data_IF_014180894131
#
_entry.id   IF_014180894131
#
_cell.length_a   1.000
_cell.length_b   1.000
_cell.length_c   1.000
_cell.angle_alpha   90.00
_cell.angle_beta   90.00
_cell.angle_gamma   90.00
#
_symmetry.space_group_name_H-M   'P 1'
#
loop_
_entity.id
_entity.type
_entity.pdbx_description
1 polymer ?
#
# COMPACT_ATOMS: atom_id res chain seq x y z
N UNK A 1 21.69 -14.62 2.41
CA UNK A 1 22.53 -14.43 1.46
C UNK A 1 22.34 -13.75 0.20
N UNK A 2 22.32 -12.71 1.08
CA UNK A 2 21.42 -11.46 0.01
C UNK A 2 23.28 -11.26 -0.99
N UNK A 3 22.35 -11.54 -2.49
CA UNK A 3 23.65 -10.80 -3.23
C UNK A 3 23.54 -9.69 -3.47
N UNK A 4 24.14 -8.14 -2.95
CA UNK A 4 24.58 -7.42 -2.69
C UNK A 4 24.19 -6.50 -4.71
N UNK A 5 23.32 -6.54 -4.98
CA UNK A 5 23.06 -5.75 -5.89
C UNK A 5 23.15 -4.87 -5.96
N UNK A 6 24.31 -4.65 -7.20
CA UNK A 6 25.25 -2.95 -7.25
C UNK A 6 24.25 -1.99 -7.51
N UNK A 7 23.18 -1.37 -6.79
CA UNK A 7 22.59 -0.39 -7.81
C UNK A 7 22.76 1.02 -7.08
N UNK A 8 22.90 1.74 -7.52
CA UNK A 8 22.88 2.98 -6.90
C UNK A 8 21.86 3.45 -6.06
N UNK A 9 21.99 4.12 -4.90
CA UNK A 9 20.55 4.73 -4.12
C UNK A 9 19.55 5.17 -4.78
N UNK A 10 19.77 5.97 -5.66
CA UNK A 10 18.52 6.80 -7.03
C UNK A 10 17.96 5.39 -7.44
N UNK A 11 18.50 4.92 -8.30
CA UNK A 11 17.95 3.85 -8.78
C UNK A 11 16.99 3.01 -7.89
N UNK A 12 17.37 2.05 -7.29
CA UNK A 12 16.85 1.73 -5.91
C UNK A 12 15.85 2.95 -5.62
N UNK A 13 16.09 4.14 -5.12
CA UNK A 13 14.79 5.00 -4.65
C UNK A 13 13.75 4.97 -5.54
N UNK A 14 13.97 5.16 -7.20
CA UNK A 14 13.02 5.40 -8.45
C UNK A 14 12.66 4.39 -8.67
N UNK A 15 12.64 3.15 -8.52
CA UNK A 15 11.89 1.88 -8.40
C UNK A 15 10.81 1.99 -7.26
N UNK A 16 11.14 2.17 -5.64
CA UNK A 16 10.15 2.49 -4.59
C UNK A 16 9.04 3.10 -4.93
N UNK A 17 9.13 4.81 -5.96
CA UNK A 17 8.59 5.36 -5.84
C UNK A 17 7.49 4.90 -6.94
N UNK A 18 7.55 3.49 -7.61
CA UNK A 18 6.54 2.77 -8.84
C UNK A 18 5.54 2.50 -7.43
N UNK A 19 5.92 2.33 -6.27
CA UNK A 19 4.89 2.20 -5.57
C UNK A 19 3.24 3.50 -5.21
N UNK A 20 3.73 4.75 -4.41
CA UNK A 20 3.24 5.55 -4.02
C UNK A 20 2.31 6.56 -5.97
N UNK A 21 3.30 6.16 -6.60
CA UNK A 21 2.55 6.57 -8.25
C UNK A 21 1.27 5.85 -8.75
N UNK A 22 1.32 4.60 -8.31
CA UNK A 22 0.21 3.78 -8.59
C UNK A 22 -0.96 3.68 -7.54
N UNK A 23 -0.25 3.79 -6.19
CA UNK A 23 -1.66 4.20 -5.47
C UNK A 23 -1.98 5.58 -6.03
N UNK A 24 -2.04 7.00 -6.67
CA UNK A 24 -1.68 8.29 -6.80
C UNK A 24 -3.02 7.86 -8.16
N UNK A 25 -2.55 7.14 -8.88
CA UNK A 25 -2.89 6.51 -10.43
C UNK A 25 -4.26 5.86 -10.01
N UNK A 26 -4.28 4.86 -8.90
CA UNK A 26 -5.30 4.08 -8.90
C UNK A 26 -6.60 4.55 -8.35
N UNK A 27 -6.11 5.44 -6.63
CA UNK A 27 -6.95 5.90 -6.09
C UNK A 27 -8.12 6.37 -6.46
N UNK A 28 -8.11 7.63 -7.75
CA UNK A 28 -9.47 7.80 -8.23
C UNK A 28 -10.66 6.75 -8.24
N UNK A 29 -10.01 5.86 -9.18
CA UNK A 29 -10.33 4.25 -10.06
C UNK A 29 -11.32 3.70 -8.77
N UNK A 30 -10.17 3.19 -7.43
CA UNK A 30 -11.03 2.96 -6.94
C UNK A 30 -12.06 3.90 -5.43
N UNK A 31 -12.03 4.87 -5.65
CA UNK A 31 -12.66 6.31 -4.61
C UNK A 31 -14.49 6.26 -5.74
N UNK A 32 -13.96 5.29 -7.39
CA UNK A 32 -15.43 5.69 -7.77
C UNK A 32 -16.09 4.66 -7.50
N UNK A 33 -15.04 3.38 -7.46
CA UNK A 33 -15.78 1.94 -7.17
C UNK A 33 -16.64 1.73 -5.78
N UNK A 34 -15.63 2.81 -4.93
CA UNK A 34 -15.98 2.68 -3.22
C UNK A 34 -17.63 3.33 -3.05
N UNK A 35 -17.81 4.28 -3.80
CA UNK A 35 -19.06 4.95 -3.94
C UNK A 35 -20.17 3.91 -4.29
N UNK A 36 -19.88 2.58 -5.25
CA UNK A 36 -21.08 1.99 -5.83
C UNK A 36 -21.24 0.78 -4.93
N UNK A 37 -19.81 0.54 -4.97
CA UNK A 37 -19.78 -1.51 -3.72
C UNK A 37 -19.60 -1.15 -2.36
N UNK A 38 -20.28 -2.27 -1.64
CA UNK A 38 -19.96 -2.26 -0.01
C UNK A 38 -18.35 -2.12 0.24
N UNK A 39 -17.93 -1.54 0.88
CA UNK A 39 -16.44 -1.39 1.56
C UNK A 39 -15.95 -2.84 1.82
N UNK A 40 -16.72 -3.92 2.32
CA UNK A 40 -16.14 -5.16 2.85
C UNK A 40 -15.92 -5.86 1.35
N UNK A 41 -16.55 -5.54 0.24
CA UNK A 41 -15.90 -6.55 -0.93
C UNK A 41 -14.65 -5.55 -1.73
N UNK A 42 -14.73 -4.40 -1.45
CA UNK A 42 -13.52 -3.84 -2.29
C UNK A 42 -12.34 -4.10 -1.41
N UNK A 43 -12.04 -4.26 0.13
CA UNK A 43 -11.29 -4.29 1.00
C UNK A 43 -10.76 -5.72 0.45
N UNK A 44 -11.71 -6.92 0.26
CA UNK A 44 -11.64 -8.59 -0.15
C UNK A 44 -10.85 -8.17 -1.44
N UNK A 45 -11.48 -8.06 -2.19
CA UNK A 45 -10.53 -7.43 -3.60
C UNK A 45 -9.37 -7.16 -3.41
N UNK A 46 -8.87 -5.69 -2.64
CA UNK A 46 -7.62 -5.49 -2.52
C UNK A 46 -6.68 -6.30 -1.92
N UNK A 47 -6.90 -7.44 -0.82
CA UNK A 47 -6.78 -8.00 -0.15
C UNK A 47 -5.77 -9.28 -1.45
N UNK A 48 -6.76 -9.83 -1.66
CA UNK A 48 -6.85 -10.27 -3.08
C UNK A 48 -5.51 -10.28 -4.00
N UNK A 49 -5.45 -9.10 -4.68
CA UNK A 49 -4.52 -8.20 -5.21
C UNK A 49 -3.39 -8.17 -4.66
N UNK A 50 -3.22 -7.76 -3.40
CA UNK A 50 -1.72 -7.40 -2.59
C UNK A 50 -1.20 -9.07 -1.99
N UNK A 51 -2.05 -10.00 -2.03
CA UNK A 51 -1.72 -11.23 -1.72
C UNK A 51 -1.29 -12.05 -3.10
N UNK A 52 -1.88 -11.75 -4.26
CA UNK A 52 -1.64 -12.00 -5.58
C UNK A 52 -0.06 -11.15 -5.80
N UNK A 53 0.13 -9.93 -5.58
CA UNK A 53 1.25 -8.86 -5.58
C UNK A 53 2.42 -9.84 -4.92
N UNK A 54 2.24 -9.72 -4.04
CA UNK A 54 3.40 -10.41 -3.12
C UNK A 54 4.14 -11.86 -3.24
N UNK A 55 3.00 -12.69 -3.78
CA UNK A 55 3.44 -13.98 -4.66
C UNK A 55 4.06 -13.47 -5.81
N UNK A 56 3.85 -12.88 -6.35
CA UNK A 56 4.67 -12.40 -7.61
C UNK A 56 5.75 -12.15 -7.26
N UNK A 57 5.75 -10.85 -6.03
CA UNK A 57 7.26 -10.85 -5.69
C UNK A 57 7.96 -11.85 -5.21
N UNK A 58 7.61 -12.96 -4.73
CA UNK A 58 8.12 -14.54 -4.37
C UNK A 58 8.46 -14.85 -5.34
N UNK A 59 8.06 -15.43 -6.67
CA UNK A 59 8.32 -15.89 -7.86
C UNK A 59 9.52 -14.87 -8.35
N UNK A 60 10.13 -14.14 -7.95
CA UNK A 60 10.68 -13.15 -9.10
C UNK A 60 12.18 -14.21 -9.49
N UNK A 61 12.36 -14.15 -10.84
CA UNK A 61 13.56 -14.56 -11.32
C UNK A 61 15.00 -14.62 -10.75
N UNK A 62 16.04 -15.23 -10.62
CA UNK A 62 17.10 -14.99 -10.04
C UNK A 62 18.25 -13.80 -11.06
N UNK A 63 17.70 -13.13 -11.54
CA UNK A 63 17.95 -12.07 -12.30
C UNK A 63 17.19 -11.00 -12.54
N UNK A 64 16.22 -10.50 -12.08
CA UNK A 64 15.38 -9.97 -12.07
C UNK A 64 15.77 -8.41 -12.74
N UNK A 65 15.01 -8.14 -14.16
CA UNK A 65 15.04 -6.67 -14.95
C UNK A 65 14.16 -5.26 -13.85
N UNK A 66 14.45 -4.49 -14.19
CA UNK A 66 13.92 -2.99 -12.93
C UNK A 66 12.78 -3.07 -13.27
N UNK A 67 11.76 -3.45 -14.51
CA UNK A 67 10.49 -3.22 -15.17
C UNK A 67 10.02 -4.42 -14.25
N UNK A 68 10.45 -5.15 -13.71
CA UNK A 68 9.93 -6.60 -13.48
C UNK A 68 9.33 -6.28 -12.14
N UNK A 69 10.38 -5.53 -11.62
CA UNK A 69 10.39 -5.01 -9.58
C UNK A 69 8.87 -4.01 -9.83
N UNK A 70 9.42 -3.03 -10.84
CA UNK A 70 8.61 -2.02 -10.86
C UNK A 70 7.19 -2.28 -10.98
N UNK A 71 6.65 -3.16 -11.94
CA UNK A 71 5.04 -3.32 -12.21
C UNK A 71 4.47 -4.39 -11.02
N UNK A 72 5.18 -5.03 -10.53
CA UNK A 72 4.78 -5.94 -9.60
C UNK A 72 4.62 -4.89 -7.95
N UNK A 73 5.88 -3.74 -7.90
CA UNK A 73 5.62 -3.42 -6.83
C UNK A 73 4.36 -2.35 -6.87
N UNK A 74 3.88 -1.83 -8.47
CA UNK A 74 3.14 -0.88 -8.69
C UNK A 74 1.44 -1.13 -8.69
N UNK A 75 1.45 -3.48 -8.97
CA UNK A 75 0.10 -3.88 -8.26
C UNK A 75 -0.31 -3.94 -6.75
N UNK A 76 0.96 -3.87 -5.61
CA UNK A 76 1.03 -4.16 -4.54
C UNK A 76 0.16 -2.41 -4.61
N UNK A 77 1.02 -1.50 -4.87
CA UNK A 77 0.73 0.04 -4.41
C UNK A 77 -1.22 -0.05 -4.88
N UNK A 78 -1.15 -0.41 -6.02
CA UNK A 78 -2.66 -0.85 -6.27
C UNK A 78 -3.54 -1.65 -5.82
N UNK A 79 -3.15 -2.11 -5.07
CA UNK A 79 -4.23 -3.45 -4.52
C UNK A 79 -4.46 -2.81 -3.03
N UNK A 80 -3.18 -1.93 -2.45
CA UNK A 80 -3.49 -1.17 -1.11
C UNK A 80 -4.06 0.00 -0.75
N UNK A 81 -4.22 0.37 -2.30
CA UNK A 81 -5.26 1.67 -2.14
C UNK A 81 -6.45 1.51 -2.25
N UNK A 82 -7.19 0.03 -2.43
CA UNK A 82 -8.82 -0.17 -2.55
C UNK A 82 -8.80 -0.56 -0.91
N UNK A 83 -7.48 -0.79 -0.16
CA UNK A 83 -7.62 -1.50 1.25
C UNK A 83 -8.02 -0.22 2.35
N UNK A 84 -7.10 0.92 2.17
CA UNK A 84 -7.17 1.91 3.02
C UNK A 84 -8.45 2.80 3.02
N UNK A 85 -9.28 2.51 2.03
CA UNK A 85 -10.87 3.53 2.53
C UNK A 85 -11.68 2.85 3.60
N UNK A 86 -12.57 1.07 3.37
CA UNK A 86 -12.70 0.28 4.24
C UNK A 86 -11.92 0.99 5.76
N UNK A 87 -10.70 -0.03 5.61
CA UNK A 87 -9.93 0.36 6.74
C UNK A 87 -9.88 1.39 7.48
N UNK A 88 -9.95 2.37 7.00
CA UNK A 88 -10.18 4.17 7.69
C UNK A 88 -11.86 3.64 8.06
N UNK A 89 -12.63 3.87 7.44
CA UNK A 89 -14.24 3.64 8.03
C UNK A 89 -14.52 2.74 8.85
N UNK A 90 -13.96 1.50 9.38
CA UNK A 90 -14.05 0.70 9.91
C UNK A 90 -13.69 1.18 11.01
N UNK A 91 -12.44 1.89 11.40
CA UNK A 91 -12.11 2.29 12.65
C UNK A 91 -12.86 3.70 12.91
N UNK A 92 -13.16 4.49 11.99
CA UNK A 92 -13.82 5.95 12.52
C UNK A 92 -15.20 5.54 12.87
N UNK A 93 -15.90 4.48 12.13
CA UNK A 93 -16.99 3.91 12.56
C UNK A 93 -17.61 2.97 13.95
N UNK A 94 -15.59 2.50 14.25
CA UNK A 94 -15.66 2.02 15.69
C UNK A 94 -15.57 2.82 17.17
N UNK A 95 -15.50 4.22 16.49
CA UNK A 95 -15.34 5.28 17.80
C UNK A 95 -16.97 5.67 17.49
N UNK A 96 -16.97 6.15 19.50
CA UNK A 96 -18.34 7.38 19.53
C UNK A 96 -17.77 8.32 18.31
N UNK A 97 -19.28 8.74 17.53
CA UNK A 97 -19.37 10.00 17.11
C UNK A 97 -18.58 11.51 17.95
N UNK A 98 -18.27 11.79 18.65
CA UNK A 98 -17.88 12.48 19.22
C UNK A 98 -16.40 12.52 19.64
N UNK A 99 -15.09 11.16 18.92
CA UNK A 99 -13.96 10.95 19.35
C UNK A 99 -13.56 10.48 18.20
N UNK A 100 -13.73 10.49 16.96
CA UNK A 100 -13.50 10.16 15.50
C UNK A 100 -11.99 10.69 15.35
N UNK A 101 -11.99 12.26 15.42
CA UNK A 101 -10.88 13.23 15.78
C UNK A 101 -9.96 12.31 16.22
N UNK A 102 -10.04 11.63 17.63
CA UNK A 102 -8.96 10.92 18.48
C UNK A 102 -8.70 9.63 17.83
N UNK A 103 -9.47 8.94 16.85
CA UNK A 103 -8.92 7.68 16.19
C UNK A 103 -8.04 7.86 15.03
N UNK A 104 -8.60 8.86 14.15
CA UNK A 104 -7.18 9.58 13.17
C UNK A 104 -6.27 10.28 14.37
N UNK A 105 -6.02 10.32 15.03
CA UNK A 105 -4.95 10.84 15.73
C UNK A 105 -4.04 10.10 16.23
N UNK A 106 -4.68 8.93 16.57
CA UNK A 106 -3.90 7.03 16.80
C UNK A 106 -3.46 6.62 15.23
N UNK A 107 -4.16 6.37 14.31
CA UNK A 107 -3.56 6.27 13.29
C UNK A 107 -2.42 6.87 12.92
N UNK A 108 -2.29 8.62 12.86
CA UNK A 108 -1.30 9.40 12.83
C UNK A 108 -0.37 9.26 13.63
N UNK A 109 -0.50 8.70 15.12
CA UNK A 109 0.29 8.80 16.05
C UNK A 109 1.30 6.91 15.60
N UNK A 110 0.24 6.27 15.08
CA UNK A 110 1.35 4.60 14.99
C UNK A 110 2.00 4.90 14.01
N UNK A 111 1.86 5.43 12.95
CA UNK A 111 2.31 5.69 11.50
C UNK A 111 3.56 6.59 11.65
N UNK A 112 3.38 7.76 12.97
CA UNK A 112 4.46 8.97 12.90
C UNK A 112 5.23 8.36 13.89
N UNK A 113 5.01 7.09 14.79
CA UNK A 113 5.70 6.13 15.62
C UNK A 113 6.43 5.54 14.88
N UNK A 114 6.30 5.12 14.06
CA UNK A 114 6.94 3.93 13.00
C UNK A 114 7.65 4.53 12.22
N UNK A 115 7.92 5.81 11.38
CA UNK A 115 8.71 6.49 10.52
C UNK A 115 9.91 7.35 11.53
N UNK A 116 9.66 7.27 13.10
CA UNK A 116 10.47 7.84 13.99
C UNK A 116 11.34 6.50 14.17
N UNK A 117 11.00 5.51 14.35
CA UNK A 117 11.73 4.06 14.70
C UNK A 117 12.75 3.62 13.51
N UNK A 118 12.17 4.36 11.96
CA UNK A 118 13.10 4.10 10.92
C UNK A 118 14.47 5.22 10.32
N UNK A 119 14.25 6.33 11.24
CA UNK A 119 14.87 7.43 11.46
C UNK A 119 16.07 7.01 11.94
N UNK A 120 16.45 6.11 13.17
CA UNK A 120 17.84 5.59 13.60
C UNK A 120 18.50 4.77 13.35
#
# INVERSE_FOLDING_TARGET
MACRSHRGPVETGLIMTAWPIAIVVTAPLVGRMADRYPAALLTSLGMLVVSIAFLLLRLLPLHPSDFDIAWRIALAGGGFSMVQPPNNKAMLNAAPKHRISGASGMISVSRLSGQTMLDK
#
